data_IF_327597989580
#
_entry.id   IF_327597989580
#
_cell.length_a   1.000
_cell.length_b   1.000
_cell.length_c   1.000
_cell.angle_alpha   90.00
_cell.angle_beta   90.00
_cell.angle_gamma   90.00
#
_symmetry.space_group_name_H-M   'P 1'
#
loop_
_entity.id
_entity.type
_entity.pdbx_description
1 polymer ?
#
# COMPACT_ATOMS: atom_id res chain seq x y z
N UNK A 1 12.63 -11.17 -6.15
CA UNK A 1 12.79 -11.08 -4.77
C UNK A 1 13.97 -11.04 -4.93
N UNK A 2 14.65 -9.80 -3.34
CA UNK A 2 16.06 -9.53 -2.86
C UNK A 2 16.38 -10.24 -1.58
N UNK A 3 17.15 -11.44 -1.82
CA UNK A 3 18.05 -12.55 -0.50
C UNK A 3 18.77 -11.84 -0.27
N UNK A 4 19.08 -11.74 0.87
CA UNK A 4 20.06 -11.20 1.80
C UNK A 4 20.72 -12.28 2.95
N UNK A 5 21.56 -12.95 2.56
CA UNK A 5 22.78 -13.85 3.61
C UNK A 5 23.32 -14.87 2.65
N UNK A 6 24.49 -14.79 2.91
CA UNK A 6 25.81 -15.72 2.85
C UNK A 6 25.42 -17.04 3.55
N UNK A 7 24.93 -17.34 4.59
CA UNK A 7 24.73 -18.06 5.40
C UNK A 7 23.56 -19.37 5.09
N UNK A 8 23.30 -20.65 5.23
CA UNK A 8 22.90 -21.37 4.77
C UNK A 8 21.47 -21.13 4.61
N UNK A 9 20.68 -20.65 5.26
CA UNK A 9 19.48 -20.24 4.95
C UNK A 9 19.25 -19.17 3.84
N UNK A 10 18.60 -18.58 3.23
CA UNK A 10 18.24 -17.16 1.84
C UNK A 10 17.06 -16.76 2.99
N UNK A 11 17.13 -15.61 3.40
CA UNK A 11 15.58 -14.97 3.94
C UNK A 11 15.07 -13.60 2.73
N UNK A 12 13.55 -13.56 2.10
CA UNK A 12 13.21 -12.69 1.45
C UNK A 12 12.88 -11.69 2.24
N UNK A 13 13.67 -10.65 2.31
CA UNK A 13 13.72 -9.11 2.94
C UNK A 13 13.22 -8.42 2.26
N UNK A 14 13.26 -8.35 0.70
CA UNK A 14 12.26 -7.18 -0.02
C UNK A 14 11.68 -7.73 -1.62
N UNK A 15 10.80 -7.46 -1.72
CA UNK A 15 9.87 -7.59 -3.39
C UNK A 15 10.34 -6.15 -3.92
N UNK A 16 10.73 -6.47 -4.85
CA UNK A 16 11.02 -5.18 -5.96
C UNK A 16 10.11 -5.59 -7.20
N UNK A 17 9.80 -4.65 -7.67
CA UNK A 17 8.66 -4.88 -8.94
C UNK A 17 9.46 -3.55 -9.95
N UNK A 18 9.83 -3.92 -10.69
CA UNK A 18 10.33 -3.28 -11.93
C UNK A 18 11.21 -3.74 -12.93
N UNK A 19 11.06 -3.73 -14.23
CA UNK A 19 11.36 -3.92 -15.09
C UNK A 19 13.08 -3.93 -15.44
N UNK A 20 13.72 -3.48 -15.14
CA UNK A 20 15.16 -3.60 -14.44
C UNK A 20 15.14 -2.09 -13.41
N UNK A 21 16.61 -1.41 -13.31
CA UNK A 21 17.50 -0.78 -12.84
C UNK A 21 17.74 0.51 -13.62
N UNK A 22 17.36 0.45 -14.70
CA UNK A 22 17.52 1.85 -16.05
C UNK A 22 16.84 3.02 -15.01
N UNK A 23 17.90 4.34 -15.19
CA UNK A 23 17.03 5.64 -14.67
C UNK A 23 16.01 6.01 -15.36
N UNK A 24 14.68 6.45 -14.57
CA UNK A 24 13.25 6.34 -15.03
C UNK A 24 12.39 5.45 -15.22
N UNK A 25 13.01 4.33 -15.13
CA UNK A 25 11.94 2.91 -15.41
C UNK A 25 10.88 2.89 -13.71
N UNK A 26 10.09 2.83 -13.67
CA UNK A 26 8.97 2.68 -12.82
C UNK A 26 9.42 1.73 -11.58
N UNK A 27 9.33 1.81 -10.50
CA UNK A 27 10.02 1.07 -9.19
C UNK A 27 9.08 1.14 -7.98
N UNK A 28 8.94 0.02 -7.57
CA UNK A 28 8.08 0.11 -6.49
C UNK A 28 8.54 -1.12 -5.57
N UNK A 29 8.44 -1.03 -4.10
CA UNK A 29 9.67 -2.39 -3.40
C UNK A 29 8.84 -2.08 -1.99
N UNK A 30 9.04 -3.44 -1.30
CA UNK A 30 8.51 -3.66 -0.41
C UNK A 30 9.26 -4.58 0.72
N UNK A 31 9.02 -4.31 1.74
CA UNK A 31 9.65 -5.33 3.04
C UNK A 31 8.96 -6.19 3.33
N UNK A 32 9.80 -7.40 3.68
CA UNK A 32 8.85 -8.74 3.52
C UNK A 32 9.56 -9.36 5.07
N UNK A 33 10.28 -8.65 5.92
CA UNK A 33 11.16 -9.79 7.37
C UNK A 33 10.07 -11.04 7.67
N UNK A 34 10.41 -12.29 6.89
CA UNK A 34 9.74 -13.45 7.30
C UNK A 34 9.07 -13.18 8.99
N UNK A 35 10.12 -13.04 9.91
CA UNK A 35 9.78 -13.07 11.17
C UNK A 35 9.71 -11.84 11.82
N UNK A 36 8.97 -11.22 13.02
CA UNK A 36 9.36 -10.34 13.66
C UNK A 36 10.07 -10.31 14.75
N UNK A 37 11.10 -9.73 14.78
CA UNK A 37 12.31 -9.42 15.75
C UNK A 37 12.51 -8.39 16.89
N UNK A 38 13.02 -8.44 17.95
CA UNK A 38 12.76 -7.34 19.03
C UNK A 38 13.87 -6.39 17.87
N UNK A 39 14.19 -6.26 17.39
CA UNK A 39 14.86 -4.89 16.43
C UNK A 39 14.02 -4.48 15.25
N UNK A 40 13.15 -5.12 14.21
CA UNK A 40 12.31 -5.03 13.20
C UNK A 40 11.24 -4.95 13.37
N UNK A 41 10.42 -4.87 14.64
CA UNK A 41 9.24 -4.80 14.86
C UNK A 41 7.92 -4.49 14.49
N UNK A 42 7.98 -3.58 13.25
CA UNK A 42 6.73 -3.06 12.67
C UNK A 42 7.06 -3.08 10.96
N UNK A 43 8.28 -3.39 10.60
CA UNK A 43 8.38 -3.87 9.14
C UNK A 43 7.93 -5.10 8.58
N UNK A 44 6.71 -5.02 8.04
CA UNK A 44 6.53 -6.49 7.11
C UNK A 44 5.25 -5.77 6.75
N UNK A 45 5.17 -6.02 5.15
CA UNK A 45 4.67 -5.67 3.97
C UNK A 45 4.03 -4.34 3.57
N UNK A 46 5.05 -3.18 4.62
CA UNK A 46 4.85 -1.94 3.98
C UNK A 46 5.26 -2.10 2.18
N UNK A 47 4.54 -0.73 1.70
CA UNK A 47 5.10 -0.31 0.58
C UNK A 47 6.19 0.64 1.15
N UNK A 48 7.64 0.18 0.56
CA UNK A 48 8.93 0.99 0.99
C UNK A 48 9.62 2.47 0.34
N UNK A 49 9.23 2.05 -1.07
CA UNK A 49 9.50 2.93 -2.33
C UNK A 49 8.33 2.71 -3.54
N UNK A 50 7.96 4.18 -3.84
CA UNK A 50 7.47 3.79 -5.22
C UNK A 50 7.66 5.40 -6.20
N UNK A 51 8.46 4.90 -7.08
CA UNK A 51 8.84 5.78 -8.13
C UNK A 51 8.40 5.13 -9.57
N UNK A 52 8.08 6.28 -10.15
CA UNK A 52 7.81 6.46 -11.60
C UNK A 52 8.23 7.89 -12.33
N UNK A 53 8.00 7.78 -13.78
CA UNK A 53 8.55 8.82 -14.35
C UNK A 53 9.77 9.85 -13.72
N UNK A 54 10.44 9.53 -12.99
CA UNK A 54 11.67 10.30 -12.40
C UNK A 54 11.04 11.00 -11.57
N UNK A 55 10.21 10.85 -10.40
CA UNK A 55 9.69 10.89 -9.18
C UNK A 55 9.11 10.56 -8.19
N UNK A 56 9.29 10.54 -7.06
CA UNK A 56 9.19 9.72 -5.68
C UNK A 56 7.91 10.14 -5.51
N UNK A 57 7.17 9.25 -5.83
CA UNK A 57 5.76 9.33 -4.68
C UNK A 57 5.20 8.96 -3.43
N UNK A 58 5.97 8.29 -2.80
CA UNK A 58 5.92 7.27 -1.55
C UNK A 58 7.23 6.53 -0.92
N UNK A 59 7.40 7.01 0.44
CA UNK A 59 8.36 6.71 0.41
C UNK A 59 8.59 6.43 1.95
N UNK A 60 8.48 5.13 2.95
CA UNK A 60 7.98 5.08 4.13
C UNK A 60 9.92 4.26 4.52
N UNK A 61 10.44 5.34 4.21
CA UNK A 61 11.80 4.89 5.25
C UNK A 61 11.38 4.70 6.88
N UNK A 62 11.49 3.73 7.47
CA UNK A 62 10.92 3.89 9.59
C UNK A 62 11.80 2.82 9.53
N UNK A 63 13.79 2.56 9.24
CA UNK A 63 13.72 1.21 10.01
C UNK A 63 13.83 1.26 11.79
N UNK A 64 13.18 2.42 12.10
CA UNK A 64 13.35 3.10 13.93
C UNK A 64 12.11 3.16 14.22
N UNK A 65 11.12 2.21 14.39
CA UNK A 65 10.02 2.94 15.13
C UNK A 65 9.50 3.39 16.54
N UNK A 66 10.76 3.29 17.23
CA UNK A 66 11.14 3.62 18.82
C UNK A 66 11.34 4.97 19.24
N UNK A 67 10.95 6.14 18.90
CA UNK A 67 11.31 7.03 19.81
C UNK A 67 9.82 8.08 20.11
N UNK A 68 10.05 8.13 21.43
CA UNK A 68 8.89 8.62 22.31
C UNK A 68 8.01 9.71 21.91
N UNK A 69 6.60 9.71 22.56
CA UNK A 69 5.62 10.16 22.32
C UNK A 69 5.62 11.80 21.27
N UNK A 70 4.88 11.33 20.23
CA UNK A 70 4.50 12.38 19.08
C UNK A 70 4.52 11.89 17.81
N UNK A 71 3.72 11.74 16.87
CA UNK A 71 3.51 11.53 15.31
C UNK A 71 4.49 11.03 14.77
N UNK A 72 4.09 10.15 13.68
CA UNK A 72 4.77 9.27 13.13
C UNK A 72 5.53 8.15 13.00
N UNK A 73 5.15 7.46 14.26
CA UNK A 73 6.53 6.20 14.86
C UNK A 73 5.46 4.76 14.90
N UNK A 74 4.58 4.65 14.32
CA UNK A 74 3.87 3.74 15.11
C UNK A 74 3.34 2.78 13.56
N UNK A 75 2.65 1.70 13.69
CA UNK A 75 2.35 1.04 12.09
C UNK A 75 0.83 1.61 11.17
N UNK A 76 0.48 2.70 11.84
CA UNK A 76 -0.46 3.63 10.92
C UNK A 76 0.52 4.79 10.50
N UNK A 77 1.58 5.11 10.39
CA UNK A 77 3.10 5.72 9.55
C UNK A 77 3.39 5.04 8.71
N UNK A 78 3.05 3.82 8.12
CA UNK A 78 3.84 2.73 7.21
C UNK A 78 2.80 2.74 6.01
N UNK A 79 3.05 2.71 4.79
CA UNK A 79 2.37 2.48 3.83
C UNK A 79 1.58 0.92 3.89
N UNK A 80 0.59 0.36 4.33
CA UNK A 80 0.08 -1.27 4.79
C UNK A 80 -1.29 -0.97 5.13
N UNK A 81 -1.61 -2.31 5.25
CA UNK A 81 -2.98 -2.31 5.69
C UNK A 81 -3.55 -2.62 7.44
N UNK A 82 -3.91 -1.58 7.38
CA UNK A 82 -3.89 -1.45 9.32
C UNK A 82 -5.75 -1.43 9.60
N UNK A 83 -5.02 -2.66 11.15
CA UNK A 83 -6.49 -3.12 11.72
C UNK A 83 -6.96 -2.19 13.03
N UNK A 84 -7.72 -2.08 13.31
CA UNK A 84 -7.72 -1.31 15.01
C UNK A 84 -9.43 -1.98 15.31
N UNK A 85 -9.12 -1.42 16.74
CA UNK A 85 -10.76 -1.54 17.21
C UNK A 85 -11.55 -0.03 16.77
N UNK A 86 -12.56 -0.54 16.40
CA UNK A 86 -13.86 0.48 16.23
C UNK A 86 -14.18 1.58 16.95
N UNK A 87 -13.81 1.29 18.43
CA UNK A 87 -14.04 2.38 19.34
C UNK A 87 -13.03 3.15 19.15
N UNK A 88 -11.97 3.41 18.42
CA UNK A 88 -11.06 4.54 17.89
C UNK A 88 -11.35 5.47 16.88
N UNK A 89 -10.54 6.31 16.67
CA UNK A 89 -11.29 7.11 15.52
C UNK A 89 -9.66 6.60 14.65
N UNK A 90 -9.72 5.83 13.19
CA UNK A 90 -9.12 5.63 11.90
C UNK A 90 -8.69 6.78 11.34
N UNK A 91 -7.36 6.78 10.94
CA UNK A 91 -6.10 5.92 11.32
C UNK A 91 -6.25 6.39 13.35
N UNK A 92 -5.61 6.02 13.95
CA UNK A 92 -4.56 6.03 15.24
C UNK A 92 -3.71 5.73 15.64
N UNK A 93 -2.77 6.25 16.04
CA UNK A 93 -1.46 5.19 16.55
C UNK A 93 -2.15 4.16 17.99
N UNK A 94 -2.19 2.93 17.75
CA UNK A 94 -2.71 2.45 19.12
C UNK A 94 -2.18 2.88 20.19
N UNK A 95 -1.01 3.20 20.90
CA UNK A 95 -0.39 4.20 22.14
C UNK A 95 -1.41 5.30 22.44
N UNK A 96 -2.13 5.87 21.15
CA UNK A 96 -2.56 7.00 21.53
C UNK A 96 -4.32 7.17 21.88
N UNK A 97 -4.73 5.95 21.50
CA UNK A 97 -5.75 5.25 21.94
C UNK A 97 -6.12 5.38 23.36
N UNK A 98 -7.49 6.01 23.72
CA UNK A 98 -7.84 6.40 25.13
C UNK A 98 -8.12 4.46 25.79
N UNK A 99 -7.09 4.62 26.90
CA UNK A 99 -7.37 2.46 27.17
C UNK A 99 -6.75 2.01 25.98
N UNK A 100 -5.60 2.79 25.33
CA UNK A 100 -4.85 1.86 24.34
C UNK A 100 -5.68 1.06 23.51
N UNK A 101 -4.98 0.57 22.19
CA UNK A 101 -5.67 -0.44 21.42
C UNK A 101 -4.29 -1.21 20.98
N UNK A 102 -4.68 -2.51 21.66
CA UNK A 102 -3.66 -3.86 21.96
C UNK A 102 -3.42 -4.67 20.58
N UNK A 103 -3.93 -4.32 19.70
CA UNK A 103 -3.75 -5.26 18.81
C UNK A 103 -2.71 -4.48 17.46
N UNK A 104 -1.77 -5.60 17.52
CA UNK A 104 -0.25 -5.38 16.83
C UNK A 104 0.18 -6.29 15.63
N UNK A 105 1.02 -5.95 14.79
CA UNK A 105 1.38 -7.29 14.17
C UNK A 105 2.52 -8.06 14.75
N UNK A 106 2.42 -8.35 16.31
CA UNK A 106 3.26 -8.65 17.43
C UNK A 106 3.66 -10.10 16.62
N UNK A 107 3.23 -10.98 15.91
CA UNK A 107 3.42 -12.51 15.58
C UNK A 107 3.09 -12.78 14.42
N UNK A 108 3.26 -11.79 13.21
CA UNK A 108 3.14 -12.06 12.08
C UNK A 108 3.83 -13.22 11.43
N UNK A 109 3.56 -14.10 10.45
CA UNK A 109 4.51 -14.66 9.65
C UNK A 109 4.23 -15.30 8.51
N UNK A 110 5.52 -14.76 7.45
CA UNK A 110 5.24 -15.22 6.01
C UNK A 110 4.88 -15.98 5.23
N UNK A 111 3.63 -15.97 4.61
CA UNK A 111 3.42 -17.24 4.16
C UNK A 111 4.20 -17.71 2.90
N UNK A 112 5.01 -18.33 2.67
CA UNK A 112 6.47 -18.69 1.79
C UNK A 112 5.16 -19.12 0.73
N UNK A 113 4.43 -19.88 0.26
CA UNK A 113 3.30 -20.30 -0.95
C UNK A 113 2.42 -19.37 -1.31
N UNK A 114 2.65 -17.80 -0.72
CA UNK A 114 1.85 -16.77 -1.38
C UNK A 114 3.23 -15.95 -1.93
N UNK A 115 4.25 -16.02 -1.69
CA UNK A 115 5.43 -15.67 -2.31
C UNK A 115 5.52 -15.54 -4.05
N UNK A 116 4.74 -14.44 -4.69
CA UNK A 116 4.80 -14.60 -6.22
C UNK A 116 5.38 -13.55 -7.05
N UNK A 117 6.39 -13.46 -7.64
CA UNK A 117 6.83 -13.03 -8.34
C UNK A 117 7.12 -13.04 -10.17
N UNK A 118 6.67 -12.08 -10.80
CA UNK A 118 6.28 -12.09 -12.44
C UNK A 118 6.78 -10.83 -12.59
N UNK A 119 6.98 -10.91 -14.38
CA UNK A 119 7.27 -10.00 -15.40
C UNK A 119 6.98 -10.46 -16.52
N UNK A 120 6.29 -9.11 -17.28
CA UNK A 120 5.65 -9.84 -18.80
C UNK A 120 7.12 -8.69 -19.88
N UNK A 121 7.14 -9.61 -21.18
CA UNK A 121 7.76 -8.66 -21.76
C UNK A 121 7.77 -7.51 -22.21
N UNK A 122 6.44 -6.24 -21.93
CA UNK A 122 6.19 -4.98 -22.09
C UNK A 122 6.35 -4.45 -20.78
N UNK A 123 7.51 -5.04 -19.85
CA UNK A 123 8.12 -4.53 -18.92
C UNK A 123 6.82 -4.13 -17.75
N UNK A 124 5.67 -4.62 -17.75
CA UNK A 124 4.92 -4.80 -16.71
C UNK A 124 5.75 -5.85 -15.73
N UNK A 125 4.95 -5.46 -13.92
CA UNK A 125 5.64 -6.48 -12.96
C UNK A 125 5.00 -6.83 -11.81
N UNK A 126 4.64 -7.79 -11.86
CA UNK A 126 3.16 -8.20 -10.84
C UNK A 126 4.67 -8.81 -9.23
N UNK A 127 3.94 -8.60 -8.20
CA UNK A 127 4.22 -9.10 -6.88
C UNK A 127 3.07 -9.44 -5.95
N UNK A 128 3.19 -10.54 -5.02
CA UNK A 128 2.25 -11.44 -3.85
C UNK A 128 3.25 -11.30 -2.99
N UNK A 129 2.40 -11.08 -1.78
CA UNK A 129 3.08 -11.56 -0.59
C UNK A 129 1.54 -12.05 0.70
N UNK A 130 1.84 -12.51 1.38
CA UNK A 130 1.13 -12.79 2.23
C UNK A 130 1.39 -13.41 4.37
N UNK A 131 0.78 -12.70 4.77
CA UNK A 131 0.90 -12.93 6.24
C UNK A 131 -0.26 -13.94 6.71
N UNK A 132 0.32 -14.74 7.60
CA UNK A 132 -0.40 -15.09 8.62
C UNK A 132 -0.28 -14.35 9.77
N UNK A 133 -1.35 -14.74 10.91
CA UNK A 133 -1.40 -14.10 12.50
C UNK A 133 -1.56 -12.50 12.22
N UNK A 134 -2.15 -11.83 11.18
CA UNK A 134 -2.10 -10.25 10.99
C UNK A 134 -2.70 -9.59 11.54
N UNK A 135 -2.32 -9.12 12.78
CA UNK A 135 -3.62 -8.23 14.06
C UNK A 135 -4.27 -9.15 14.04
N UNK A 136 -3.69 -10.54 14.77
CA UNK A 136 -4.68 -11.70 15.45
C UNK A 136 -3.65 -13.11 15.03
N UNK A 137 -4.12 -13.71 15.77
CA UNK A 137 -4.08 -15.29 15.74
C UNK A 137 -5.03 -15.77 14.70
N UNK A 138 -4.58 -16.41 13.88
CA UNK A 138 -5.49 -16.92 12.45
C UNK A 138 -5.90 -16.33 11.56
N UNK A 139 -6.14 -14.95 11.58
CA UNK A 139 -6.21 -13.76 10.84
C UNK A 139 -4.78 -14.02 9.87
N UNK A 140 -5.57 -13.70 8.27
CA UNK A 140 -4.34 -13.71 7.20
C UNK A 140 -4.43 -12.32 6.17
N UNK A 141 -3.65 -11.72 6.11
CA UNK A 141 -3.31 -10.69 5.01
C UNK A 141 -2.84 -11.14 3.59
N UNK A 142 -3.27 -10.74 2.53
CA UNK A 142 -2.89 -11.09 1.19
C UNK A 142 -2.56 -9.86 0.32
N UNK A 143 -1.43 -9.38 0.23
CA UNK A 143 -0.98 -8.12 -0.96
C UNK A 143 -0.69 -8.64 -2.59
N UNK A 144 -1.60 -8.25 -3.03
CA UNK A 144 -0.96 -8.28 -4.37
C UNK A 144 -0.45 -6.56 -5.60
N UNK A 145 0.41 -6.84 -5.91
CA UNK A 145 0.91 -5.81 -6.91
C UNK A 145 0.75 -5.82 -7.89
N UNK A 146 0.32 -4.97 -9.08
CA UNK A 146 0.65 -4.82 -10.49
C UNK A 146 1.70 -3.85 -10.44
N UNK A 147 2.61 -3.22 -10.96
CA UNK A 147 3.31 -2.15 -11.38
C UNK A 147 3.67 -1.89 -13.47
N UNK A 148 2.87 -1.44 -13.76
CA UNK A 148 2.95 -1.28 -15.25
C UNK A 148 4.06 -0.48 -15.91
N UNK A 149 4.07 -0.46 -17.13
CA UNK A 149 5.50 0.03 -17.93
C UNK A 149 5.43 1.51 -17.72
N UNK A 150 4.35 2.39 -17.41
CA UNK A 150 3.95 3.45 -17.46
C UNK A 150 3.88 3.89 -16.16
N UNK A 151 4.58 2.88 -15.40
CA UNK A 151 4.36 3.81 -13.76
C UNK A 151 3.10 3.76 -12.87
N UNK A 152 1.94 3.30 -13.77
CA UNK A 152 0.85 2.80 -13.14
C UNK A 152 1.03 1.93 -12.10
N UNK A 153 1.04 2.09 -10.41
CA UNK A 153 1.06 1.30 -9.51
C UNK A 153 -0.54 0.68 -8.77
N UNK A 154 -0.81 -0.54 -9.40
CA UNK A 154 -1.91 -1.41 -8.72
C UNK A 154 -1.96 -1.60 -7.64
N UNK A 155 -2.70 -1.84 -6.54
CA UNK A 155 -2.65 -2.68 -4.88
C UNK A 155 -3.58 -3.48 -4.16
N UNK A 156 -3.66 -4.14 -4.24
CA UNK A 156 -5.32 -5.42 -3.95
C UNK A 156 -4.63 -5.69 -2.58
N UNK A 157 -5.55 -5.69 -1.80
CA UNK A 157 -5.71 -6.17 -0.16
C UNK A 157 -6.21 -7.09 -0.40
N UNK A 158 -6.11 -8.32 0.60
CA UNK A 158 -7.34 -9.45 0.86
C UNK A 158 -6.73 -9.48 2.47
N UNK A 159 -7.83 -9.14 3.29
CA UNK A 159 -7.97 -9.36 4.98
C UNK A 159 -8.91 -10.40 5.18
N UNK A 160 -8.48 -11.31 5.80
CA UNK A 160 -8.96 -12.40 6.76
C UNK A 160 -9.26 -12.37 8.19
N UNK A 161 -10.11 -11.83 8.64
CA UNK A 161 -10.22 -11.94 10.13
C UNK A 161 -10.20 -13.16 10.54
N UNK A 162 -9.78 -13.67 11.60
CA UNK A 162 -9.52 -14.97 12.30
C UNK A 162 -11.26 -15.02 12.61
N UNK A 163 -11.64 -16.50 12.13
CA UNK A 163 -13.34 -17.04 13.07
C UNK A 163 -13.19 -16.26 14.26
N UNK A 164 -12.18 -16.71 14.79
CA UNK A 164 -12.18 -16.81 16.57
C UNK A 164 -12.03 -15.52 17.23
N UNK A 165 -11.67 -14.62 16.01
CA UNK A 165 -11.25 -12.87 16.45
C UNK A 165 -12.84 -12.57 17.07
N UNK A 166 -12.91 -11.46 18.14
CA UNK A 166 -13.69 -10.36 18.67
C UNK A 166 -14.46 -9.84 17.17
N UNK A 167 -15.36 -9.35 17.58
CA UNK A 167 -16.10 -8.52 16.29
C UNK A 167 -15.58 -7.02 16.92
N UNK A 168 -16.30 -5.83 16.12
CA UNK A 168 -15.54 -4.63 16.43
C UNK A 168 -14.33 -4.11 16.18
N UNK A 169 -13.87 -4.60 14.78
CA UNK A 169 -12.97 -3.95 14.39
C UNK A 169 -12.97 -3.51 12.96
N UNK A 170 -12.25 -2.35 12.67
CA UNK A 170 -12.42 -1.49 11.58
C UNK A 170 -10.99 -2.06 11.02
N UNK A 171 -11.10 -2.17 9.64
CA UNK A 171 -10.00 -2.51 8.43
C UNK A 171 -9.48 -1.73 7.25
N UNK A 172 -8.52 -1.06 6.84
CA UNK A 172 -8.57 -0.65 5.31
C UNK A 172 -6.98 -0.33 5.41
N UNK A 173 -6.88 -0.13 4.05
CA UNK A 173 -5.30 0.77 3.26
C UNK A 173 -4.96 2.32 3.96
N UNK A 174 -3.67 2.28 4.34
CA UNK A 174 -3.54 3.90 4.84
C UNK A 174 -2.14 4.01 3.61
N UNK A 175 -2.01 5.10 3.18
CA UNK A 175 -1.36 5.61 2.42
C UNK A 175 -0.36 7.26 2.35
N UNK A 176 0.68 7.14 2.20
CA UNK A 176 1.66 8.91 3.02
C UNK A 176 1.84 9.30 2.03
N UNK A 177 1.11 10.60 1.44
CA UNK A 177 1.14 11.14 0.46
C UNK A 177 1.99 12.69 0.62
N UNK A 178 2.85 13.11 -0.51
CA UNK A 178 3.47 14.48 -0.05
C UNK A 178 2.61 14.93 0.37
N UNK A 179 2.59 16.19 1.27
CA UNK A 179 1.58 17.50 1.95
C UNK A 179 1.46 18.43 0.86
N UNK A 180 0.36 19.17 0.69
CA UNK A 180 0.31 20.56 -0.09
C UNK A 180 0.00 21.33 1.09
N UNK A 181 0.37 22.63 0.70
CA UNK A 181 0.01 23.77 2.04
C UNK A 181 -1.74 23.98 1.37
N UNK A 182 -2.24 24.30 2.54
CA UNK A 182 -3.91 24.82 2.40
C UNK A 182 -4.66 23.09 2.42
N UNK A 183 -3.77 22.04 2.47
CA UNK A 183 -5.00 20.95 2.06
C UNK A 183 -5.68 20.36 3.45
N UNK A 184 -6.98 20.60 3.33
CA UNK A 184 -7.54 20.15 4.70
C UNK A 184 -7.53 19.11 4.90
N UNK A 185 -7.48 18.68 6.32
CA UNK A 185 -8.01 17.21 7.13
C UNK A 185 -8.64 16.49 7.58
N UNK A 186 -9.26 15.39 7.81
CA UNK A 186 -10.30 14.87 8.28
C UNK A 186 -10.77 14.07 7.23
N UNK A 187 -12.26 13.72 7.66
CA UNK A 187 -13.42 12.60 6.31
C UNK A 187 -13.45 13.38 5.06
N UNK A 188 -13.60 12.25 4.12
CA UNK A 188 -13.89 12.48 3.15
C UNK A 188 -15.10 12.02 2.28
N UNK A 189 -15.57 12.44 0.93
CA UNK A 189 -16.83 12.00 0.60
C UNK A 189 -16.14 11.38 -0.58
N UNK A 190 -14.89 11.87 -1.53
CA UNK A 190 -14.12 11.37 -2.61
C UNK A 190 -13.36 10.14 -1.87
N UNK A 191 -13.34 9.70 -3.15
CA UNK A 191 -12.83 7.81 -2.52
C UNK A 191 -11.17 7.90 -3.76
N UNK A 192 -10.85 9.88 -3.75
CA UNK A 192 -9.53 10.09 -4.84
C UNK A 192 -8.79 11.30 -3.60
N UNK A 193 -7.56 10.87 -3.86
CA UNK A 193 -6.62 12.00 -3.64
C UNK A 193 -5.68 12.26 -4.37
N UNK A 194 -4.94 13.61 -4.22
CA UNK A 194 -4.10 14.29 -5.00
C UNK A 194 -3.03 14.65 -4.45
N UNK A 195 -1.64 14.57 -4.78
CA UNK A 195 -0.68 14.89 -3.81
C UNK A 195 0.83 15.70 -5.01
N UNK A 196 1.35 16.09 -4.90
CA UNK A 196 3.32 16.75 -5.50
C UNK A 196 3.54 15.79 -5.07
N UNK A 197 4.71 15.17 -5.94
CA UNK A 197 6.14 14.16 -5.58
C UNK A 197 6.39 14.92 -4.35
N UNK A 198 7.31 13.98 -3.70
CA UNK A 198 8.55 14.15 -2.60
C UNK A 198 9.37 14.64 -3.28
N UNK A 199 9.99 13.87 -4.15
CA UNK A 199 11.36 14.18 -5.01
C UNK A 199 11.05 14.19 -6.45
N UNK A 200 12.09 14.50 -6.83
CA UNK A 200 12.15 14.83 -8.84
C UNK A 200 13.78 14.51 -9.10
N UNK A 201 13.55 13.59 -9.82
CA UNK A 201 15.39 13.87 -10.82
C UNK A 201 15.37 15.07 -11.60
N UNK A 202 16.79 15.47 -11.33
CA UNK A 202 17.97 16.64 -11.73
C UNK A 202 17.21 16.90 -13.32
N UNK A 203 16.42 15.43 -14.13
CA UNK A 203 16.28 15.77 -15.96
C UNK A 203 14.89 15.74 -15.89
N UNK A 204 14.32 15.97 -15.01
CA UNK A 204 12.50 16.29 -15.23
C UNK A 204 12.40 17.19 -15.97
N UNK A 205 11.56 17.36 -17.20
CA UNK A 205 11.08 18.31 -17.61
C UNK A 205 9.73 19.29 -16.72
N UNK A 206 9.06 18.49 -16.39
CA UNK A 206 7.77 18.68 -15.51
C UNK A 206 7.82 18.00 -14.41
N UNK A 207 7.23 19.26 -13.01
CA UNK A 207 7.15 18.50 -12.04
C UNK A 207 5.44 17.12 -11.83
N UNK A 208 5.58 16.36 -11.48
CA UNK A 208 4.90 14.71 -11.70
C UNK A 208 4.40 15.25 -10.06
N UNK A 209 2.85 14.72 -9.90
CA UNK A 209 1.83 14.49 -9.49
C UNK A 209 1.24 13.34 -9.32
N UNK A 210 0.52 12.93 -8.31
CA UNK A 210 0.25 11.83 -8.19
C UNK A 210 -1.36 11.44 -7.76
N UNK A 211 -2.26 11.24 -8.30
CA UNK A 211 -3.84 10.55 -7.91
C UNK A 211 -3.77 9.05 -7.16
N UNK A 212 -3.71 9.13 -6.06
CA UNK A 212 -4.34 8.10 -5.22
C UNK A 212 -5.99 7.73 -5.39
N UNK A 213 -6.38 6.84 -6.02
CA UNK A 213 -7.79 6.30 -6.11
C UNK A 213 -8.05 4.87 -5.37
N UNK A 214 -8.94 4.91 -4.33
CA UNK A 214 -9.43 4.12 -3.77
C UNK A 214 -10.85 3.14 -3.89
N UNK A 215 -10.75 2.05 -3.92
CA UNK A 215 -11.91 1.51 -4.96
C UNK A 215 -13.28 1.81 -3.68
N UNK A 216 -14.74 2.66 -4.32
CA UNK A 216 -15.21 2.50 -3.72
C UNK A 216 -16.18 1.20 -3.79
N UNK A 217 -17.03 1.46 -2.01
CA UNK A 217 -17.52 0.13 -1.96
C UNK A 217 -18.17 0.64 -0.73
N UNK A 218 -19.60 -0.77 -0.46
CA UNK A 218 -20.49 -0.83 0.53
C UNK A 218 -19.52 -0.48 2.00
N UNK A 219 -20.28 0.90 2.77
CA UNK A 219 -19.54 0.95 3.94
C UNK A 219 -17.96 1.16 4.44
N UNK A 220 -17.60 1.76 3.28
CA UNK A 220 -15.87 2.04 3.03
C UNK A 220 -16.05 3.35 3.78
N UNK A 221 -15.19 4.34 4.21
CA UNK A 221 -15.15 5.34 4.93
C UNK A 221 -13.90 6.14 4.26
N UNK A 222 -13.65 7.84 3.77
CA UNK A 222 -12.47 7.63 3.64
C UNK A 222 -12.06 8.99 4.33
N UNK A 223 -10.58 9.47 4.05
CA UNK A 223 -10.26 10.20 4.38
C UNK A 223 -9.10 10.93 4.70
N UNK A 224 -8.49 11.81 5.05
CA UNK A 224 -6.71 12.15 4.94
C UNK A 224 -6.63 13.12 6.37
N UNK A 225 -5.29 12.87 7.24
CA UNK A 225 -4.75 13.25 8.41
C UNK A 225 -4.16 13.82 8.36
N UNK A 226 -3.44 15.03 8.79
CA UNK A 226 -1.85 15.77 8.65
C UNK A 226 -1.35 15.22 9.77
N UNK A 227 0.11 14.37 9.05
CA UNK A 227 0.99 14.15 9.88
C UNK A 227 2.13 15.17 10.51
N UNK A 228 2.21 15.71 11.90
CA UNK A 228 3.03 16.66 12.07
C UNK A 228 4.87 16.72 11.88
N UNK A 229 5.06 15.25 12.25
CA UNK A 229 6.00 14.58 12.03
C UNK A 229 5.88 13.24 11.77
N UNK A 230 7.18 13.05 10.61
CA UNK A 230 7.27 11.40 10.25
C UNK A 230 8.72 11.20 10.53
N UNK A 231 9.32 10.08 11.20
CA UNK A 231 10.73 9.95 11.46
C UNK A 231 11.55 10.12 10.04
N UNK A 232 11.47 9.56 9.27
CA UNK A 232 12.04 9.91 8.20
C UNK A 232 11.83 10.64 7.25
N UNK A 233 10.50 11.38 7.24
CA UNK A 233 9.65 11.91 6.39
C UNK A 233 9.78 13.62 6.47
N UNK A 234 9.88 14.47 5.43
CA UNK A 234 8.70 15.61 5.71
C UNK A 234 7.70 15.43 6.25
N UNK A 235 7.04 16.75 6.92
CA UNK A 235 5.32 16.10 6.77
C UNK A 235 4.94 15.76 5.66
N UNK A 236 3.99 15.20 6.03
CA UNK A 236 3.14 14.23 4.98
C UNK A 236 1.86 14.40 5.61
N UNK A 237 1.00 13.75 4.38
CA UNK A 237 -0.68 13.06 4.56
C UNK A 237 -0.98 12.12 4.81
N UNK A 238 -1.91 11.61 5.70
CA UNK A 238 -1.71 10.02 5.52
C UNK A 238 -3.57 10.07 5.09
N UNK A 239 -3.19 9.36 3.68
CA UNK A 239 -4.92 8.82 2.81
C UNK A 239 -4.71 7.36 2.93
N UNK A 240 -6.26 7.40 3.52
CA UNK A 240 -6.84 6.47 4.22
C UNK A 240 -8.46 6.17 3.32
N UNK A 241 -9.06 4.64 3.36
CA UNK A 241 -9.93 3.98 3.66
C UNK A 241 -10.49 3.04 4.11
N UNK A 242 -11.16 2.78 4.87
CA UNK A 242 -11.56 1.87 5.83
C UNK A 242 -13.28 1.65 6.05
N UNK A 243 -13.34 0.24 6.85
CA UNK A 243 -14.15 -0.04 6.84
C UNK A 243 -14.40 -1.13 7.72
N UNK A 244 -15.76 -1.59 9.05
CA UNK A 244 -15.85 -2.95 9.60
C UNK A 244 -15.49 -3.90 8.94
N UNK A 245 -14.27 -4.73 9.33
CA UNK A 245 -14.32 -6.45 9.10
C UNK A 245 -15.02 -7.08 10.32
N UNK A 246 -15.52 -8.51 9.19
CA UNK A 246 -16.40 -9.33 10.23
C UNK A 246 -14.80 -10.72 9.63
N UNK A 247 -15.05 -10.98 11.67
CA UNK A 247 -14.34 -12.48 11.52
C UNK A 247 -15.37 -13.62 10.08
N UNK A 248 -13.89 -14.11 10.03
CA UNK A 248 -13.67 -15.13 8.94
C UNK A 248 -14.13 -14.72 7.94
N UNK A 249 -14.71 -13.64 7.29
CA UNK A 249 -15.34 -13.12 5.78
C UNK A 249 -14.06 -12.24 5.14
N UNK A 250 -13.48 -12.20 4.28
CA UNK A 250 -12.46 -11.92 3.89
C UNK A 250 -13.09 -10.18 3.20
N UNK A 251 -12.28 -9.39 3.78
CA UNK A 251 -12.40 -7.46 3.16
C UNK A 251 -11.48 -7.45 2.35
N UNK A 252 -11.86 -6.93 0.97
CA UNK A 252 -11.19 -6.28 -0.09
C UNK A 252 -11.06 -4.99 -0.01
N UNK A 253 -9.65 -4.16 -0.68
CA UNK A 253 -9.68 -3.09 -1.04
C UNK A 253 -8.49 -3.00 -2.14
N UNK A 254 -8.56 -2.11 -2.90
CA UNK A 254 -7.96 -1.62 -4.21
C UNK A 254 -7.10 -0.40 -4.15
N UNK A 255 -6.12 -0.34 -3.82
CA UNK A 255 -5.63 1.16 -4.12
C UNK A 255 -4.99 1.18 -5.53
N UNK A 256 -5.25 2.44 -6.31
CA UNK A 256 -4.94 2.79 -7.81
C UNK A 256 -3.81 4.13 -7.60
N UNK A 257 -2.42 4.09 -7.91
CA UNK A 257 -1.56 5.08 -7.74
C UNK A 257 -1.35 5.53 -9.13
N UNK A 258 -1.54 6.42 -9.61
CA UNK A 258 -1.66 7.53 -11.08
C UNK A 258 -0.69 8.44 -11.03
N UNK A 259 0.19 8.27 -11.19
CA UNK A 259 1.61 9.65 -11.97
C UNK A 259 1.09 10.19 -12.69
N UNK A 260 1.05 11.46 -12.95
CA UNK A 260 0.72 12.42 -14.26
C UNK A 260 1.60 13.72 -13.70
N UNK A 261 1.90 14.31 -14.83
CA UNK A 261 2.72 15.57 -15.13
C UNK A 261 1.52 16.82 -14.57
N UNK A 262 2.21 17.58 -13.46
CA UNK A 262 1.82 18.59 -12.86
C UNK A 262 1.18 20.04 -14.27
N UNK A 263 0.32 20.08 -13.68
CA UNK A 263 -0.93 20.91 -14.73
C UNK A 263 -1.68 20.30 -15.79
N UNK A 264 -1.63 19.21 -15.87
CA UNK A 264 -2.67 18.07 -16.97
C UNK A 264 -3.46 17.53 -15.76
N UNK A 265 -4.45 17.04 -16.36
CA UNK A 265 -5.11 16.36 -16.21
C UNK A 265 -4.59 14.68 -15.61
N UNK A 266 -5.09 13.52 -14.43
CA UNK A 266 -4.97 12.25 -14.51
C UNK A 266 -6.07 11.77 -14.88
N UNK A 267 -5.54 10.66 -16.13
CA UNK A 267 -6.24 9.69 -16.52
C UNK A 267 -7.20 9.46 -15.62
N UNK A 268 -8.60 8.63 -16.39
CA UNK A 268 -10.08 8.67 -15.56
C UNK A 268 -9.71 7.12 -15.62
N UNK A 269 -9.85 6.83 -13.95
CA UNK A 269 -9.86 5.51 -13.66
C UNK A 269 -11.45 4.81 -13.12
N UNK A 270 -11.26 3.57 -13.91
CA UNK A 270 -12.53 2.99 -13.64
C UNK A 270 -11.67 1.83 -12.73
N UNK A 271 -12.44 1.03 -11.46
CA UNK A 271 -12.00 0.05 -10.73
C UNK A 271 -13.30 -1.16 -10.30
N UNK A 272 -12.45 -1.84 -10.61
CA UNK A 272 -14.11 -3.17 -10.46
C UNK A 272 -13.59 -4.59 -9.70
N UNK A 273 -14.11 -4.76 -8.12
CA UNK A 273 -13.96 -5.65 -7.34
C UNK A 273 -15.21 -6.76 -7.46
N UNK A 274 -14.69 -7.96 -7.65
CA UNK A 274 -15.86 -8.87 -8.35
C UNK A 274 -16.00 -9.62 -6.85
N UNK A 275 -16.94 -10.27 -6.49
CA UNK A 275 -17.45 -11.48 -5.77
C UNK A 275 -16.55 -12.16 -5.57
N UNK A 276 -15.86 -12.51 -5.56
CA UNK A 276 -14.37 -13.80 -6.03
C UNK A 276 -13.12 -13.06 -5.72
N UNK A 277 -13.62 -11.56 -5.92
CA UNK A 277 -12.16 -10.92 -5.19
C UNK A 277 -11.04 -10.46 -6.49
N UNK A 278 -11.53 -11.09 -7.82
CA UNK A 278 -11.06 -10.42 -8.49
C UNK A 278 -11.12 -9.09 -8.92
N UNK A 279 -9.58 -7.83 -8.82
CA UNK A 279 -9.44 -6.94 -9.40
C UNK A 279 -9.18 -6.63 -10.92
N UNK A 280 -9.89 -5.23 -11.29
CA UNK A 280 -9.93 -4.82 -12.25
C UNK A 280 -9.76 -3.45 -12.54
N UNK A 281 -8.77 -2.79 -13.31
CA UNK A 281 -8.74 -1.41 -13.28
C UNK A 281 -8.51 -1.10 -14.99
N UNK A 282 -9.44 -0.42 -15.49
CA UNK A 282 -9.89 0.67 -16.53
C UNK A 282 -8.85 1.94 -16.19
N UNK A 283 -7.40 2.27 -17.25
CA UNK A 283 -7.37 3.62 -17.18
C UNK A 283 -7.57 3.54 -18.57
N UNK A 284 -8.03 5.17 -19.42
CA UNK A 284 -7.86 5.32 -20.62
C UNK A 284 -7.74 3.73 -22.02
N UNK A 285 -6.70 3.65 -22.30
CA UNK A 285 -6.49 2.15 -23.17
C UNK A 285 -5.55 1.18 -22.74
N UNK A 286 -5.94 1.33 -21.46
CA UNK A 286 -4.70 0.12 -20.34
C UNK A 286 -5.49 -0.62 -19.57
N UNK A 287 -6.13 -2.02 -19.35
CA UNK A 287 -6.82 -2.71 -18.41
C UNK A 287 -5.92 -3.50 -17.59
N UNK A 288 -5.62 -3.36 -16.58
CA UNK A 288 -5.12 -3.94 -15.32
C UNK A 288 -6.40 -5.55 -14.98
N UNK A 289 -5.69 -6.25 -14.63
CA UNK A 289 -6.90 -7.66 -13.83
C UNK A 289 -5.27 -8.25 -13.30
N UNK A 290 -6.23 -8.80 -12.05
CA UNK A 290 -5.28 -9.12 -10.91
C UNK A 290 -6.16 -10.17 -9.88
N UNK A 291 -6.11 -11.74 -10.27
CA UNK A 291 -6.92 -12.54 -9.77
C UNK A 291 -6.35 -13.18 -8.41
N UNK A 292 -7.61 -13.85 -7.53
CA UNK A 292 -6.99 -14.07 -5.75
C UNK A 292 -6.39 -15.11 -6.08
N UNK A 293 -5.71 -15.54 -6.90
CA UNK A 293 -5.20 -17.10 -7.27
C UNK A 293 -3.33 -16.53 -7.71
N UNK A 294 -3.48 -15.11 -7.91
CA UNK A 294 -2.30 -14.56 -8.38
C UNK A 294 -1.73 -14.40 -9.73
N UNK A 295 -2.93 -15.06 -11.05
CA UNK A 295 -2.52 -14.41 -12.11
C UNK A 295 -2.83 -13.16 -12.21
N UNK A 296 -2.13 -12.23 -13.38
CA UNK A 296 -2.28 -11.47 -13.25
C UNK A 296 -2.19 -11.21 -15.36
N UNK A 297 -2.79 -9.54 -15.29
CA UNK A 297 -2.58 -9.58 -17.14
C UNK A 297 -2.96 -8.06 -17.26
N UNK A 298 -2.02 -7.61 -17.90
CA UNK A 298 -1.94 -6.06 -18.67
C UNK A 298 -2.54 -5.79 -19.73
N UNK A 299 -3.13 -5.69 -20.40
CA UNK A 299 -3.96 -5.82 -21.99
C UNK A 299 -3.97 -3.75 -22.15
N UNK A 300 -3.31 -4.05 -23.20
CA UNK A 300 -3.22 -2.75 -24.10
C UNK A 300 -4.21 -2.33 -25.32
N UNK A 301 -5.10 -1.85 -25.32
CA UNK A 301 -5.83 -1.51 -26.73
C UNK A 301 -4.38 -1.04 -27.45
N UNK A 302 -4.50 -1.30 -28.63
CA UNK A 302 -3.12 -0.74 -29.94
C UNK A 302 -3.95 0.63 -30.29
N UNK A 303 -3.56 1.81 -30.19
CA UNK A 303 -4.45 2.60 -30.47
C UNK A 303 -3.31 2.62 -32.27
N UNK A 304 -4.52 2.53 -32.77
CA UNK A 304 -4.36 2.63 -34.69
C UNK A 304 -3.84 3.96 -34.63
N UNK A 305 -2.78 3.64 -35.38
CA UNK A 305 -2.24 5.03 -35.58
C UNK A 305 -2.65 5.35 -36.95
#
# INVERSE_FOLDING_TARGET
>A
IGLLSALKYKIPERLYLGANRKAGTPFASYFLYPKKDQHLDSLSGQLYEYVANGAKFLHSSGKYSMLGKGGGTGEESLDVLLVMQEKNPFPLHPDRAEGGDFIRKGSIQLIPSALKVGSNTHGDSYGQFGWDNYYGKGSRWIRRSVLTKEGFLIVSDTYTPSSEMEGGYLGGPIWHLAREDGQKDGPRAESWFDAPAFEHAWWQKSPQRIRLTLHPGKGIRFGQLRQKSSQDLDPNITSYAYRPVTPGKPARFLSVFTPYPAGTLPPEIDTVISDQGACSVLFADLKVHIDPDGRWRVMRTQSRN
#
